data_IF_376439053541
#
_entry.id   IF_376439053541
#
_cell.length_a   1.000
_cell.length_b   1.000
_cell.length_c   1.000
_cell.angle_alpha   90.00
_cell.angle_beta   90.00
_cell.angle_gamma   90.00
#
_symmetry.space_group_name_H-M   'P 1'
#
loop_
_entity.id
_entity.type
_entity.pdbx_description
1 polymer ?
#
# COMPACT_ATOMS: atom_id res chain seq x y z
N UNK A 1 16.32 -48.57 25.76
CA UNK A 1 15.62 -48.77 24.93
C UNK A 1 14.42 -47.72 25.14
N UNK A 2 14.39 -46.27 24.58
CA UNK A 2 13.66 -46.35 23.08
C UNK A 2 12.22 -46.57 23.11
N UNK A 3 11.55 -45.24 23.45
CA UNK A 3 10.97 -44.85 22.53
C UNK A 3 9.01 -44.66 22.24
N UNK A 4 8.52 -43.90 22.83
CA UNK A 4 8.24 -42.76 21.52
C UNK A 4 7.26 -41.71 22.22
N UNK A 5 7.58 -40.18 22.02
CA UNK A 5 6.82 -39.29 22.07
C UNK A 5 6.21 -39.07 20.26
N UNK A 6 5.07 -39.27 19.92
CA UNK A 6 4.34 -38.91 18.95
C UNK A 6 4.06 -37.78 19.52
N UNK A 7 4.63 -36.40 19.20
CA UNK A 7 4.23 -34.34 18.56
C UNK A 7 3.89 -34.43 17.59
N UNK A 8 2.35 -34.95 17.34
CA UNK A 8 2.20 -34.27 15.90
C UNK A 8 1.49 -32.61 16.15
N UNK A 9 2.15 -31.91 15.55
CA UNK A 9 2.19 -30.92 15.37
C UNK A 9 1.19 -30.17 14.77
N UNK A 10 -0.15 -29.81 15.16
CA UNK A 10 -1.90 -29.73 14.55
C UNK A 10 -1.04 -28.16 14.16
N UNK A 11 -0.85 -27.92 12.77
CA UNK A 11 -1.29 -26.83 11.89
C UNK A 11 -2.63 -26.47 11.32
N UNK A 12 -3.29 -26.30 12.26
CA UNK A 12 -4.63 -26.11 12.36
C UNK A 12 -4.83 -24.12 11.92
N UNK A 13 -5.12 -23.80 10.61
CA UNK A 13 -5.42 -22.70 10.28
C UNK A 13 -6.50 -21.74 11.15
N UNK A 14 -6.02 -20.37 11.13
CA UNK A 14 -7.10 -19.81 12.49
C UNK A 14 -8.59 -19.96 11.43
N UNK A 15 -9.54 -20.59 12.67
CA UNK A 15 -10.77 -20.36 12.14
C UNK A 15 -11.47 -19.64 11.19
N UNK A 16 -12.98 -19.62 10.29
CA UNK A 16 -13.26 -18.41 9.92
C UNK A 16 -14.31 -17.97 11.23
N UNK A 17 -14.60 -18.31 12.26
CA UNK A 17 -15.23 -17.82 13.18
C UNK A 17 -14.79 -16.82 13.89
N UNK A 18 -12.95 -17.69 14.60
CA UNK A 18 -12.20 -16.26 14.53
C UNK A 18 -11.94 -14.97 14.07
N UNK A 19 -12.10 -14.63 12.64
CA UNK A 19 -11.99 -13.58 11.77
C UNK A 19 -13.78 -13.07 11.51
N UNK A 20 -14.96 -13.61 12.01
CA UNK A 20 -15.79 -13.50 12.18
C UNK A 20 -16.10 -12.77 13.89
N UNK A 21 -15.50 -13.12 14.60
CA UNK A 21 -15.95 -12.69 15.98
C UNK A 21 -14.74 -11.55 16.03
N UNK A 22 -13.81 -11.07 15.42
CA UNK A 22 -13.32 -10.03 15.16
C UNK A 22 -14.02 -9.05 14.33
N UNK A 23 -14.03 -8.43 13.35
CA UNK A 23 -15.13 -8.07 12.58
C UNK A 23 -16.15 -7.47 13.17
N UNK A 24 -17.09 -8.40 14.05
CA UNK A 24 -17.86 -7.94 14.87
C UNK A 24 -17.36 -6.98 16.01
N UNK A 25 -16.54 -7.19 16.53
CA UNK A 25 -15.80 -6.55 17.76
C UNK A 25 -15.28 -4.78 16.55
N UNK A 26 -15.31 -5.28 16.06
CA UNK A 26 -14.65 -3.64 14.87
C UNK A 26 -15.81 -3.16 14.65
N UNK A 27 -16.86 -3.72 14.05
CA UNK A 27 -18.19 -2.89 13.87
C UNK A 27 -18.65 -2.13 14.98
N UNK A 28 -18.51 -2.80 16.10
CA UNK A 28 -18.97 -2.13 17.55
C UNK A 28 -17.99 -1.02 18.11
N UNK A 29 -16.74 -1.33 17.27
CA UNK A 29 -15.86 -0.24 18.19
C UNK A 29 -15.44 -0.30 19.51
N UNK A 30 -15.39 -2.26 19.62
CA UNK A 30 -14.94 -2.79 20.77
C UNK A 30 -13.74 -2.78 21.02
N UNK A 31 -13.13 -2.36 21.59
CA UNK A 31 -11.69 -2.16 21.20
C UNK A 31 -10.90 -3.15 22.98
N UNK A 32 -12.01 -3.34 24.08
CA UNK A 32 -11.54 -4.27 24.71
C UNK A 32 -11.76 -5.40 24.18
N UNK A 33 -12.65 -5.69 23.61
CA UNK A 33 -13.52 -7.49 23.14
C UNK A 33 -12.08 -7.47 22.23
N UNK A 34 -11.79 -6.82 21.24
CA UNK A 34 -10.59 -6.73 20.22
C UNK A 34 -9.15 -7.17 20.52
N UNK A 35 -8.86 -6.40 21.40
CA UNK A 35 -7.38 -7.10 22.52
C UNK A 35 -7.55 -8.13 23.18
N UNK A 36 -8.71 -8.32 23.82
CA UNK A 36 -8.68 -9.55 24.64
C UNK A 36 -9.04 -10.87 23.87
N UNK A 37 -9.72 -10.69 22.27
CA UNK A 37 -9.41 -11.38 21.91
C UNK A 37 -8.13 -12.25 20.83
N UNK A 38 -7.15 -11.09 20.79
CA UNK A 38 -6.10 -11.24 19.95
C UNK A 38 -4.99 -11.74 20.90
N UNK A 39 -5.22 -10.92 21.59
CA UNK A 39 -4.10 -11.82 23.24
C UNK A 39 -4.47 -13.04 23.84
N UNK A 40 -5.58 -13.87 23.79
CA UNK A 40 -6.39 -14.86 23.80
C UNK A 40 -5.77 -15.78 22.99
N UNK A 41 -5.62 -15.30 21.78
CA UNK A 41 -5.27 -16.07 20.75
C UNK A 41 -3.90 -16.40 20.77
N UNK A 42 -3.32 -15.49 21.37
CA UNK A 42 -1.67 -15.60 21.89
C UNK A 42 -1.62 -16.76 23.34
N UNK A 43 -2.11 -16.39 24.15
CA UNK A 43 -2.45 -17.42 25.08
C UNK A 43 -2.62 -18.72 24.61
N UNK A 44 -3.25 -19.22 24.02
CA UNK A 44 -3.73 -20.31 23.22
C UNK A 44 -2.29 -20.78 22.86
N UNK A 45 -1.39 -20.10 22.50
CA UNK A 45 -0.42 -20.72 21.88
C UNK A 45 -0.17 -20.32 19.78
N UNK A 46 -1.03 -19.56 19.27
CA UNK A 46 -0.87 -18.96 18.25
C UNK A 46 0.06 -18.57 18.08
N UNK A 47 0.23 -18.38 16.86
CA UNK A 47 2.09 -16.90 16.91
C UNK A 47 1.19 -15.81 16.42
N UNK A 48 2.34 -15.06 16.64
CA UNK A 48 2.16 -13.46 16.92
C UNK A 48 1.98 -13.03 14.88
N UNK A 49 2.65 -13.86 14.50
CA UNK A 49 2.59 -13.32 12.60
C UNK A 49 1.17 -14.28 12.40
N UNK A 50 0.44 -15.02 12.33
CA UNK A 50 -0.88 -15.77 12.46
C UNK A 50 -1.81 -14.79 13.23
N UNK A 51 -1.69 -14.32 14.11
CA UNK A 51 -2.98 -13.28 14.86
C UNK A 51 -2.66 -12.20 13.92
N UNK A 52 -1.80 -11.85 13.47
CA UNK A 52 -1.68 -10.39 12.55
C UNK A 52 -2.23 -10.90 11.20
N UNK A 53 -1.76 -12.11 10.67
CA UNK A 53 -1.73 -11.52 9.25
C UNK A 53 -3.28 -12.01 8.80
N UNK A 54 -3.02 -13.29 9.86
CA UNK A 54 -4.77 -14.28 9.53
C UNK A 54 -5.91 -13.80 10.08
N UNK A 55 -6.01 -12.95 11.27
CA UNK A 55 -7.05 -12.22 11.88
C UNK A 55 -6.72 -10.51 11.25
N UNK A 56 -5.92 -9.94 11.70
CA UNK A 56 -6.46 -8.79 11.46
C UNK A 56 -6.01 -7.86 9.65
N UNK A 57 -5.04 -8.90 9.42
CA UNK A 57 -4.90 -8.19 8.20
C UNK A 57 -5.89 -8.59 7.24
N UNK A 58 -6.74 -10.13 7.57
CA UNK A 58 -7.58 -10.52 6.92
C UNK A 58 -9.07 -9.34 7.11
N UNK A 59 -9.18 -9.13 8.51
CA UNK A 59 -10.35 -8.22 8.55
C UNK A 59 -10.23 -6.87 7.99
N UNK A 60 -9.18 -6.41 7.73
CA UNK A 60 -8.84 -5.07 7.34
C UNK A 60 -9.14 -5.18 5.56
N UNK A 61 -9.04 -6.50 4.77
CA UNK A 61 -9.32 -6.36 3.73
C UNK A 61 -10.99 -6.18 3.32
N UNK A 62 -11.67 -7.17 4.40
CA UNK A 62 -13.05 -7.35 4.37
C UNK A 62 -13.67 -5.63 5.02
N UNK A 63 -13.18 -5.13 5.50
CA UNK A 63 -13.52 -3.80 5.77
C UNK A 63 -12.92 -2.80 4.53
N UNK A 64 -11.72 -3.10 4.30
CA UNK A 64 -11.77 -2.41 2.68
C UNK A 64 -12.61 -2.65 1.83
N UNK A 65 -13.55 -4.42 1.54
CA UNK A 65 -14.63 -4.17 0.52
C UNK A 65 -15.85 -3.89 1.48
N UNK A 66 -15.99 -3.50 2.32
CA UNK A 66 -17.59 -3.09 2.68
C UNK A 66 -17.47 -1.32 2.20
N UNK A 67 -16.28 -0.99 2.39
CA UNK A 67 -16.11 0.35 1.84
C UNK A 67 -16.44 0.74 0.85
N UNK A 68 -15.79 -0.14 0.08
CA UNK A 68 -15.48 0.15 -1.39
C UNK A 68 -17.17 0.13 -1.97
N UNK A 69 -17.84 -1.23 -1.35
CA UNK A 69 -19.02 -1.13 -2.09
C UNK A 69 -19.93 -0.55 -1.55
N UNK A 70 -19.64 0.38 -0.61
CA UNK A 70 -20.49 1.58 -0.37
C UNK A 70 -21.21 1.04 1.30
N UNK A 71 -21.02 -0.61 1.50
CA UNK A 71 -21.62 -1.16 2.80
C UNK A 71 -21.08 -0.30 4.38
N UNK A 72 -20.51 0.30 3.99
CA UNK A 72 -19.21 0.88 5.35
C UNK A 72 -19.03 2.49 4.55
N UNK A 73 -19.45 3.51 5.60
CA UNK A 73 -18.88 4.86 5.40
C UNK A 73 -17.67 5.34 6.03
N UNK A 74 -17.05 6.02 5.77
CA UNK A 74 -15.40 6.05 5.84
C UNK A 74 -15.27 6.50 7.58
N UNK A 75 -16.66 6.98 8.31
CA UNK A 75 -15.76 6.92 10.07
C UNK A 75 -16.38 5.58 10.23
N UNK A 76 -16.82 4.71 9.31
CA UNK A 76 -16.93 3.43 10.32
C UNK A 76 -15.80 2.51 9.92
N UNK A 77 -14.87 2.56 8.60
CA UNK A 77 -13.41 2.13 8.33
C UNK A 77 -12.72 2.56 9.33
N UNK A 78 -12.30 4.18 9.35
CA UNK A 78 -11.69 4.54 10.45
C UNK A 78 -11.53 4.21 12.08
N UNK A 79 -12.77 4.08 12.38
CA UNK A 79 -13.12 3.69 13.90
C UNK A 79 -12.73 1.72 13.87
N UNK A 80 -12.94 0.99 12.77
CA UNK A 80 -12.64 -0.11 12.87
C UNK A 80 -11.15 -0.17 12.97
N UNK A 81 -10.39 0.49 11.66
CA UNK A 81 -9.07 0.66 11.38
C UNK A 81 -8.40 0.80 12.47
N UNK A 82 -8.59 1.98 13.86
CA UNK A 82 -8.21 2.35 14.73
C UNK A 82 -8.63 1.44 15.71
N UNK A 83 -9.12 0.31 15.91
CA UNK A 83 -9.74 -0.63 16.93
C UNK A 83 -8.35 -1.47 16.54
N UNK A 84 -7.83 -1.48 15.02
CA UNK A 84 -6.92 -2.75 14.53
C UNK A 84 -5.62 -1.87 15.15
N UNK A 85 -4.86 -1.06 14.89
CA UNK A 85 -3.77 -0.45 15.42
C UNK A 85 -3.70 -1.09 17.02
N UNK A 86 -4.83 -0.64 17.77
CA UNK A 86 -4.62 -0.98 19.56
C UNK A 86 -4.15 -2.19 19.58
N UNK A 87 -4.79 -3.23 18.73
CA UNK A 87 -4.49 -4.62 18.49
C UNK A 87 -3.24 -5.07 18.32
N UNK A 88 -2.47 -4.51 17.34
CA UNK A 88 -1.40 -4.72 16.53
C UNK A 88 -0.53 -4.13 18.02
N UNK A 89 -0.68 -2.78 18.36
CA UNK A 89 0.24 -2.42 19.78
C UNK A 89 0.15 -3.40 20.78
N UNK A 90 -0.92 -3.77 20.88
CA UNK A 90 -1.34 -4.90 22.11
C UNK A 90 -0.38 -6.15 21.99
N UNK A 91 -0.81 -6.90 20.91
CA UNK A 91 -0.11 -8.08 19.91
C UNK A 91 1.64 -7.84 20.00
N UNK A 92 2.24 -6.41 19.67
CA UNK A 92 3.28 -6.45 19.24
C UNK A 92 4.22 -6.14 20.83
N UNK A 93 3.48 -5.99 22.02
CA UNK A 93 3.71 -5.54 23.26
C UNK A 93 4.02 -7.17 23.90
N UNK A 94 3.45 -8.43 23.56
CA UNK A 94 3.92 -9.48 23.53
C UNK A 94 5.06 -10.50 23.24
N UNK A 95 5.80 -9.48 22.47
CA UNK A 95 7.29 -9.56 21.73
C UNK A 95 8.53 -9.70 22.28
N UNK A 96 9.00 -10.08 23.24
CA UNK A 96 10.01 -10.44 24.26
C UNK A 96 11.06 -10.16 24.05
N UNK A 97 11.34 -11.52 22.86
CA UNK A 97 12.60 -11.97 22.55
C UNK A 97 13.57 -10.95 22.21
N UNK A 98 14.74 -10.71 22.47
CA UNK A 98 15.92 -9.77 21.88
C UNK A 98 15.69 -9.99 20.45
N UNK A 99 16.22 -8.74 19.74
CA UNK A 99 16.34 -9.56 18.27
C UNK A 99 18.17 -9.77 18.05
N UNK A 100 17.87 -10.91 17.18
CA UNK A 100 18.91 -11.75 17.43
C UNK A 100 19.62 -11.75 15.44
N UNK A 101 18.98 -10.76 14.81
CA UNK A 101 19.40 -10.83 13.47
C UNK A 101 19.47 -9.43 12.58
N UNK A 102 19.93 -8.87 11.44
CA UNK A 102 20.44 -7.60 11.35
C UNK A 102 18.88 -6.84 11.56
N UNK A 103 19.22 -5.15 11.33
CA UNK A 103 18.49 -4.39 11.21
C UNK A 103 17.89 -3.70 9.66
N UNK A 104 16.89 -3.85 10.13
CA UNK A 104 15.96 -2.98 8.91
C UNK A 104 14.57 -2.06 9.21
N UNK A 105 14.80 -1.14 8.20
CA UNK A 105 13.97 0.12 8.33
C UNK A 105 12.51 -0.01 7.28
N UNK A 106 11.54 -0.02 8.04
CA UNK A 106 9.78 0.00 7.34
C UNK A 106 9.24 1.09 7.43
N UNK A 107 8.95 1.40 6.08
CA UNK A 107 8.42 3.19 5.96
C UNK A 107 7.42 3.11 4.79
N UNK A 108 6.40 4.00 5.02
CA UNK A 108 5.69 4.03 3.71
C UNK A 108 5.66 5.02 2.75
N UNK A 109 5.16 5.16 1.57
CA UNK A 109 5.54 6.01 0.42
C UNK A 109 5.45 7.32 1.03
N UNK A 110 5.96 8.57 0.82
CA UNK A 110 5.59 9.91 0.63
C UNK A 110 4.58 9.90 0.28
N UNK A 111 3.33 10.45 1.29
CA UNK A 111 2.00 10.50 0.50
C UNK A 111 1.42 9.64 0.79
N UNK A 112 1.72 8.48 1.73
CA UNK A 112 0.75 7.15 1.59
C UNK A 112 0.80 7.51 3.39
N UNK A 113 -0.94 7.16 3.58
CA UNK A 113 -1.11 7.59 5.04
C UNK A 113 -1.83 6.05 5.38
N UNK A 114 -1.76 4.97 4.68
CA UNK A 114 -2.06 3.21 5.11
C UNK A 114 -0.89 3.14 5.54
N UNK A 115 -0.67 3.25 7.29
CA UNK A 115 0.42 2.82 7.66
C UNK A 115 0.45 1.36 8.30
N UNK A 116 -1.06 1.04 8.71
CA UNK A 116 -1.57 -0.43 9.25
C UNK A 116 -0.76 -1.44 8.93
N UNK A 117 -0.85 -1.65 7.47
CA UNK A 117 -0.60 -3.00 7.04
C UNK A 117 1.47 -2.90 6.82
N UNK A 118 2.02 -1.22 6.90
CA UNK A 118 3.28 -1.62 7.24
C UNK A 118 3.23 -1.90 8.64
N UNK A 119 2.76 -1.43 9.73
CA UNK A 119 2.97 -1.77 11.14
C UNK A 119 3.18 -3.37 11.15
N UNK A 120 1.94 -3.52 10.61
CA UNK A 120 1.76 -5.24 10.28
C UNK A 120 2.83 -6.22 10.42
N UNK A 121 3.64 -5.61 8.84
CA UNK A 121 5.12 -6.19 8.07
C UNK A 121 6.01 -6.05 9.75
N UNK A 122 6.06 -4.50 9.83
CA UNK A 122 7.22 -4.44 10.93
C UNK A 122 7.19 -5.29 12.27
N UNK A 123 5.93 -5.58 12.72
CA UNK A 123 5.53 -6.45 13.98
C UNK A 123 5.83 -8.14 13.48
N UNK A 124 5.60 -8.33 12.60
CA UNK A 124 5.60 -9.96 12.04
C UNK A 124 7.57 -9.93 12.02
N UNK A 125 8.11 -8.94 10.61
CA UNK A 125 9.61 -9.36 10.98
C UNK A 125 10.29 -8.74 12.26
N UNK A 126 9.74 -8.25 12.82
CA UNK A 126 10.22 -8.36 14.76
C UNK A 126 10.11 -9.48 15.05
N UNK A 127 8.97 -10.12 15.19
CA UNK A 127 9.02 -11.26 15.79
C UNK A 127 9.35 -12.66 14.97
N UNK A 128 10.30 -12.63 13.98
CA UNK A 128 11.03 -13.60 13.53
C UNK A 128 12.33 -12.91 13.70
N UNK A 129 12.73 -11.94 14.83
CA UNK A 129 14.03 -11.92 15.40
C UNK A 129 14.98 -10.85 14.87
N UNK A 130 14.44 -9.70 13.47
CA UNK A 130 15.08 -8.76 13.40
C UNK A 130 14.77 -7.28 13.87
N UNK A 131 15.86 -6.32 14.17
CA UNK A 131 15.85 -4.89 14.43
C UNK A 131 14.98 -4.25 14.10
N UNK A 132 13.78 -3.85 14.09
CA UNK A 132 12.85 -3.21 13.13
C UNK A 132 12.60 -1.67 13.54
N UNK A 133 13.09 -0.75 12.38
CA UNK A 133 12.84 0.62 12.75
C UNK A 133 11.61 0.81 12.16
N UNK A 134 10.15 1.66 12.76
CA UNK A 134 9.40 1.50 11.70
C UNK A 134 9.07 2.98 11.86
N UNK A 135 9.12 3.78 10.76
CA UNK A 135 9.52 5.01 10.77
C UNK A 135 7.79 5.79 10.11
N UNK A 136 6.88 4.81 10.18
CA UNK A 136 5.33 5.44 9.67
C UNK A 136 4.64 6.14 9.11
N UNK A 137 3.50 6.25 8.60
CA UNK A 137 3.30 7.17 7.11
C UNK A 137 4.29 7.97 6.57
N UNK A 138 4.08 8.25 5.48
CA UNK A 138 4.49 9.41 4.76
C UNK A 138 5.80 10.13 4.64
N UNK A 139 6.70 9.19 4.74
CA UNK A 139 8.04 9.55 5.32
C UNK A 139 8.72 10.25 4.11
N UNK A 140 8.82 11.51 4.39
CA UNK A 140 9.73 12.51 3.47
C UNK A 140 10.91 12.51 2.60
N UNK A 141 11.20 11.58 1.40
CA UNK A 141 12.00 11.26 0.91
C UNK A 141 13.55 12.01 0.99
N UNK A 142 13.61 13.36 1.42
CA UNK A 142 14.31 14.35 1.05
C UNK A 142 15.34 13.96 2.38
N UNK A 143 14.91 13.49 3.51
CA UNK A 143 15.07 13.26 4.52
C UNK A 143 16.02 11.38 4.63
N UNK A 144 15.54 11.12 3.99
CA UNK A 144 15.33 9.26 4.29
C UNK A 144 16.90 8.67 3.88
N UNK A 145 17.64 9.59 2.96
CA UNK A 145 19.17 9.52 2.52
C UNK A 145 19.93 10.04 3.82
N UNK A 146 20.15 10.88 4.78
CA UNK A 146 20.82 11.17 5.81
C UNK A 146 20.25 9.81 6.88
N UNK A 147 19.30 10.01 7.25
CA UNK A 147 18.94 8.75 7.93
C UNK A 147 19.23 7.79 7.81
N UNK A 148 19.45 6.99 6.64
CA UNK A 148 19.24 5.47 6.13
C UNK A 148 20.93 5.32 6.56
N UNK A 149 21.56 6.28 6.16
CA UNK A 149 23.66 6.30 6.15
C UNK A 149 23.45 6.42 7.81
N UNK A 150 22.87 6.91 8.87
CA UNK A 150 23.28 6.82 10.34
C UNK A 150 22.75 5.81 10.72
N UNK A 151 21.50 5.24 10.58
CA UNK A 151 21.02 4.22 11.26
C UNK A 151 21.35 2.90 10.26
N UNK A 152 22.03 2.66 9.23
CA UNK A 152 22.81 1.46 8.81
C UNK A 152 21.70 0.02 8.81
N UNK A 153 20.53 0.22 8.06
CA UNK A 153 20.27 -0.68 7.91
C UNK A 153 20.22 -1.80 6.82
N UNK A 154 20.20 -3.24 6.49
CA UNK A 154 20.62 -3.97 5.81
C UNK A 154 19.14 -3.51 4.86
N UNK A 155 17.99 -3.21 5.14
CA UNK A 155 17.06 -3.06 4.20
C UNK A 155 16.15 -2.14 4.25
N UNK A 156 15.77 -1.67 3.50
CA UNK A 156 14.29 -0.92 3.60
C UNK A 156 13.23 -1.44 3.43
N UNK A 157 11.96 -1.76 4.00
CA UNK A 157 10.60 -2.22 3.53
C UNK A 157 9.54 -1.24 3.73
N UNK A 158 9.45 -1.31 2.20
CA UNK A 158 8.83 -0.05 1.68
C UNK A 158 7.14 -0.24 1.21
N UNK A 159 6.11 0.40 2.01
CA UNK A 159 4.98 0.12 1.89
C UNK A 159 4.25 0.97 0.77
N UNK A 160 3.34 0.57 -0.03
CA UNK A 160 2.90 1.32 -0.95
C UNK A 160 1.24 0.90 -1.07
N UNK A 161 0.20 1.44 -0.87
CA UNK A 161 -1.29 0.88 -1.08
C UNK A 161 -2.16 1.68 -2.03
N UNK A 162 -1.44 3.28 -2.39
CA UNK A 162 -2.15 3.77 -3.42
C UNK A 162 -0.99 3.93 -4.94
N UNK A 163 -1.59 2.93 -6.11
CA UNK A 163 -0.44 3.33 -7.21
C UNK A 163 -0.29 4.60 -7.83
N UNK A 164 -1.25 5.45 -7.16
CA UNK A 164 -0.73 6.85 -7.96
C UNK A 164 0.52 7.79 -7.46
N UNK A 165 0.99 6.62 -6.20
CA UNK A 165 2.26 7.34 -5.00
C UNK A 165 3.70 6.65 -6.13
N UNK A 166 3.78 5.67 -7.09
CA UNK A 166 4.60 5.00 -7.61
C UNK A 166 5.43 6.16 -8.01
N UNK A 167 5.57 7.70 -8.57
CA UNK A 167 6.56 8.18 -8.41
C UNK A 167 7.21 8.74 -7.60
N UNK A 168 6.81 9.13 -6.43
CA UNK A 168 7.40 8.77 -5.14
C UNK A 168 8.24 7.88 -4.96
N UNK A 169 7.37 6.66 -4.40
CA UNK A 169 8.20 5.56 -4.46
C UNK A 169 9.68 5.02 -5.22
N UNK A 170 9.44 5.67 -6.33
CA UNK A 170 10.84 5.52 -7.50
C UNK A 170 11.40 6.57 -6.64
N UNK A 171 11.41 8.13 -6.37
CA UNK A 171 12.45 8.50 -5.58
C UNK A 171 12.89 8.76 -4.07
N UNK A 172 11.89 7.52 -3.71
CA UNK A 172 12.46 7.09 -2.19
C UNK A 172 13.22 5.85 -2.25
N UNK A 173 13.24 4.64 -3.72
CA UNK A 173 14.23 3.83 -4.08
C UNK A 173 15.19 4.68 -4.61
N UNK A 174 15.41 5.38 -5.32
CA UNK A 174 16.59 6.19 -5.44
C UNK A 174 17.43 7.16 -4.30
N UNK A 175 16.60 7.02 -3.21
CA UNK A 175 17.13 7.75 -2.05
C UNK A 175 18.05 6.99 -0.99
N UNK A 176 17.30 5.35 -1.27
CA UNK A 176 17.82 4.43 -0.36
C UNK A 176 18.63 3.59 -1.25
N UNK A 177 19.09 3.78 -2.86
CA UNK A 177 20.08 2.97 -3.50
C UNK A 177 21.11 4.54 -3.54
N UNK A 178 21.03 5.56 -3.21
CA UNK A 178 22.27 6.31 -2.68
C UNK A 178 23.05 6.41 -1.71
N UNK A 179 21.94 5.93 -0.90
CA UNK A 179 22.50 5.07 0.69
C UNK A 179 23.05 3.95 0.93
N UNK A 180 23.01 3.58 -0.49
CA UNK A 180 23.83 1.44 -0.61
C UNK A 180 22.48 0.66 -0.06
N UNK A 181 21.64 1.34 0.45
CA UNK A 181 20.56 0.18 0.79
C UNK A 181 19.22 -0.15 0.06
N UNK A 182 19.32 -1.55 -0.19
CA UNK A 182 18.40 -2.46 -0.69
C UNK A 182 16.61 -2.18 -0.08
N UNK A 183 16.15 -2.01 -1.10
CA UNK A 183 14.87 -1.90 -1.05
C UNK A 183 13.69 -3.32 -1.15
N UNK A 184 12.80 -3.66 0.01
CA UNK A 184 12.02 -4.60 -0.68
C UNK A 184 10.45 -3.64 -0.31
N UNK A 185 10.08 -4.00 -1.94
CA UNK A 185 8.68 -3.43 -2.33
C UNK A 185 7.71 -4.10 -1.55
N UNK A 186 6.24 -3.81 -0.72
CA UNK A 186 4.93 -4.22 -0.34
C UNK A 186 3.72 -3.61 -0.81
N UNK A 187 2.51 -4.19 -0.32
CA UNK A 187 1.59 -3.54 -0.82
C UNK A 187 1.10 -3.32 -2.26
N UNK A 188 -0.73 -2.86 -2.38
CA UNK A 188 -1.17 -3.29 -3.76
C UNK A 188 -0.52 -2.06 -4.67
N UNK A 189 -0.23 -0.92 -4.51
CA UNK A 189 0.53 0.22 -4.81
C UNK A 189 1.42 -0.41 -5.82
N UNK A 190 2.12 -1.36 -5.74
CA UNK A 190 2.96 -2.04 -7.19
C UNK A 190 2.34 -3.07 -7.95
N UNK A 191 0.76 -3.09 -7.85
CA UNK A 191 0.15 -3.85 -8.88
C UNK A 191 0.10 -5.27 -8.68
N UNK A 192 -0.84 -6.07 -9.35
CA UNK A 192 -1.06 -7.55 -9.40
C UNK A 192 0.48 -8.12 -9.43
N UNK A 193 1.17 -9.04 -8.73
CA UNK A 193 2.27 -9.73 -8.79
C UNK A 193 3.16 -8.58 -8.42
N UNK A 194 3.27 -7.45 -7.76
CA UNK A 194 4.47 -6.54 -7.69
C UNK A 194 5.40 -6.11 -8.74
N UNK A 195 4.14 -5.93 -10.34
CA UNK A 195 4.81 -5.80 -11.84
C UNK A 195 5.82 -4.82 -11.86
N UNK A 196 5.20 -3.47 -11.01
CA UNK A 196 5.25 -2.18 -10.46
C UNK A 196 6.59 -1.75 -9.70
N UNK A 197 6.67 -2.90 -9.11
CA UNK A 197 8.16 -2.61 -7.76
C UNK A 197 9.10 -2.90 -8.75
N UNK A 198 9.35 -3.82 -9.43
CA UNK A 198 10.88 -3.47 -10.20
C UNK A 198 10.98 -2.03 -11.60
N UNK A 199 9.55 -1.79 -12.01
CA UNK A 199 9.89 -0.56 -12.38
C UNK A 199 10.25 0.64 -11.78
N UNK A 200 10.24 0.32 -10.20
CA UNK A 200 10.40 1.53 -9.89
C UNK A 200 11.78 1.19 -8.71
N UNK A 201 12.50 0.16 -9.47
CA UNK A 201 13.87 0.12 -8.92
C UNK A 201 13.94 -0.65 -7.44
N UNK A 202 13.33 -1.39 -6.92
CA UNK A 202 13.05 -2.14 -5.88
C UNK A 202 13.72 -3.23 -5.96
N UNK A 203 14.77 -3.74 -4.91
CA UNK A 203 15.64 -4.99 -5.31
C UNK A 203 14.34 -6.33 -5.08
N UNK A 204 13.89 -6.62 -4.49
CA UNK A 204 12.67 -7.37 -4.22
C UNK A 204 11.00 -7.04 -4.11
N UNK A 205 10.45 -7.86 -4.25
CA UNK A 205 8.99 -7.45 -3.74
C UNK A 205 8.23 -8.54 -2.86
N UNK A 206 7.04 -8.67 -2.00
CA UNK A 206 6.21 -9.67 -1.28
C UNK A 206 5.17 -8.90 -1.30
N UNK A 207 4.19 -10.36 -1.25
CA UNK A 207 2.48 -9.57 -1.64
C UNK A 207 2.42 -9.90 0.00
N UNK A 208 2.89 -10.42 0.83
CA UNK A 208 2.20 -10.21 2.11
C UNK A 208 3.14 -10.01 3.46
N UNK A 209 3.15 -9.98 4.47
CA UNK A 209 4.34 -9.81 5.74
C UNK A 209 4.76 -11.13 5.81
N UNK A 210 4.65 -12.62 5.45
CA UNK A 210 5.16 -13.57 5.50
C UNK A 210 6.81 -13.73 4.56
N UNK A 211 6.20 -12.88 2.94
CA UNK A 211 7.06 -12.57 2.19
C UNK A 211 8.37 -11.85 2.94
N UNK A 212 7.98 -10.67 3.35
CA UNK A 212 9.16 -10.36 3.59
C UNK A 212 10.13 -10.67 4.66
N UNK A 213 9.86 -11.69 5.57
CA UNK A 213 10.53 -12.76 6.66
C UNK A 213 11.24 -13.30 5.33
N UNK A 214 11.08 -13.87 4.63
CA UNK A 214 11.52 -14.51 3.85
C UNK A 214 12.14 -14.37 2.54
N UNK A 215 12.15 -13.07 2.43
CA UNK A 215 13.07 -12.40 1.84
C UNK A 215 14.43 -12.03 2.14
N UNK A 216 13.94 -11.21 3.60
CA UNK A 216 15.11 -10.93 4.20
C UNK A 216 16.03 -11.78 4.64
N UNK A 217 15.54 -13.43 4.95
CA UNK A 217 16.53 -14.53 5.15
C UNK A 217 16.92 -15.58 4.44
N UNK A 218 16.48 -14.97 3.10
CA UNK A 218 17.59 -15.47 1.82
C UNK A 218 18.75 -14.62 1.45
N UNK A 219 18.86 -13.23 1.92
CA UNK A 219 19.91 -12.40 1.90
C UNK A 219 20.01 -11.90 1.16
N UNK A 220 18.81 -11.97 -0.20
CA UNK A 220 18.69 -11.67 -2.08
C UNK A 220 19.64 -10.87 -2.12
N UNK A 221 19.73 -9.58 -1.51
CA UNK A 221 20.64 -8.01 -1.31
C UNK A 221 21.87 -8.17 -1.30
N UNK A 222 22.61 -9.24 -0.96
CA UNK A 222 24.42 -9.58 -1.08
C UNK A 222 24.91 -9.40 -2.31
N UNK A 223 25.39 -8.25 -2.19
CA UNK A 223 25.94 -8.06 -3.91
C UNK A 223 25.18 -7.12 -5.04
N UNK A 224 23.71 -6.90 -4.34
CA UNK A 224 22.73 -6.17 -4.75
C UNK A 224 22.26 -5.21 -4.34
N UNK A 225 22.89 -3.72 -4.21
CA UNK A 225 22.26 -2.75 -2.97
C UNK A 225 21.33 -2.34 -3.58
N UNK A 226 20.17 -2.66 -4.69
CA UNK A 226 19.23 -2.08 -5.01
C UNK A 226 18.79 -3.18 -6.59
N UNK A 227 17.00 -3.02 -6.59
CA UNK A 227 16.65 -3.61 -8.26
C UNK A 227 17.03 -2.96 -9.27
N UNK A 228 16.94 -3.11 -10.38
CA UNK A 228 17.21 -2.43 -11.81
C UNK A 228 17.01 -0.53 -11.75
N UNK A 229 18.15 -0.18 -12.17
CA UNK A 229 18.17 1.45 -12.03
C UNK A 229 16.89 1.20 -12.75
N UNK A 230 15.72 2.45 -12.12
CA UNK A 230 14.85 2.70 -13.03
C UNK A 230 15.13 3.67 -14.07
N UNK A 231 14.56 3.65 -14.88
CA UNK A 231 14.56 3.98 -16.29
C UNK A 231 14.70 6.04 -16.01
N UNK A 232 15.35 5.83 -17.06
CA UNK A 232 15.76 7.62 -17.26
C UNK A 232 14.66 8.21 -17.20
N UNK A 233 14.34 9.49 -16.08
CA UNK A 233 13.24 9.86 -15.87
C UNK A 233 12.86 10.77 -16.87
N UNK A 234 11.60 10.50 -17.77
CA UNK A 234 10.84 10.68 -18.85
C UNK A 234 10.40 12.13 -18.69
N UNK A 235 10.85 13.02 -19.73
CA UNK A 235 10.37 14.85 -19.36
C UNK A 235 8.85 14.78 -19.22
N UNK A 236 7.78 13.87 -19.97
CA UNK A 236 6.33 13.93 -19.94
C UNK A 236 6.09 13.33 -18.54
N UNK A 237 6.37 12.50 -18.13
CA UNK A 237 5.39 12.60 -16.53
C UNK A 237 5.58 13.46 -15.51
N UNK A 238 6.95 14.20 -15.63
CA UNK A 238 7.24 15.28 -14.91
C UNK A 238 6.77 16.61 -15.61
N UNK A 239 6.31 17.03 -16.93
CA UNK A 239 5.50 17.83 -17.30
C UNK A 239 3.95 17.49 -17.10
N UNK A 240 3.30 16.05 -16.94
CA UNK A 240 1.98 16.18 -16.65
C UNK A 240 1.73 16.57 -15.37
N UNK A 241 3.16 15.98 -14.45
CA UNK A 241 2.87 16.61 -12.72
C UNK A 241 2.86 18.40 -12.70
N UNK A 242 3.80 19.13 -13.85
CA UNK A 242 4.16 20.62 -13.77
C UNK A 242 2.50 21.34 -14.41
N UNK A 243 1.98 20.62 -15.24
CA UNK A 243 1.07 21.07 -15.57
C UNK A 243 -0.32 20.32 -14.67
N UNK A 244 -0.38 19.94 -13.22
CA UNK A 244 -1.25 19.12 -12.62
C UNK A 244 -2.65 20.03 -12.76
N UNK A 245 -1.97 21.51 -12.39
CA UNK A 245 -3.17 22.45 -11.71
C UNK A 245 -4.03 23.41 -13.08
N UNK A 246 -3.38 22.96 -14.11
CA UNK A 246 -3.97 23.67 -15.13
C UNK A 246 -5.30 22.33 -15.51
N UNK A 247 -4.09 21.29 -15.56
CA UNK A 247 -5.52 19.87 -15.70
C UNK A 247 -6.77 20.00 -15.04
N UNK A 248 -6.66 19.82 -13.87
CA UNK A 248 -7.71 19.95 -13.17
C UNK A 248 -8.39 21.21 -13.32
N UNK A 249 -7.96 22.51 -13.25
CA UNK A 249 -8.60 23.52 -13.57
C UNK A 249 -9.54 23.16 -15.22
N UNK A 250 -8.84 22.73 -16.28
CA UNK A 250 -9.70 22.79 -17.31
C UNK A 250 -10.67 21.38 -17.14
N UNK A 251 -10.50 20.46 -16.22
CA UNK A 251 -11.51 19.15 -16.27
C UNK A 251 -12.53 20.02 -15.08
N UNK A 252 -12.25 20.29 -14.55
CA UNK A 252 -13.78 21.28 -13.72
C UNK A 252 -14.61 21.90 -14.67
N UNK A 253 -13.72 22.70 -15.52
CA UNK A 253 -14.53 23.73 -15.97
C UNK A 253 -15.25 23.11 -17.35
N UNK A 254 -14.95 21.79 -17.98
CA UNK A 254 -15.21 20.93 -18.65
C UNK A 254 -16.59 20.28 -18.13
N UNK A 255 -16.45 19.76 -16.91
CA UNK A 255 -17.62 19.34 -15.92
C UNK A 255 -18.76 20.13 -15.95
N UNK A 256 -17.98 21.57 -14.90
CA UNK A 256 -19.08 22.72 -14.70
C UNK A 256 -19.76 22.19 -13.13
N UNK A 257 -19.44 21.53 -12.33
CA UNK A 257 -20.21 20.98 -10.94
C UNK A 257 -20.88 21.99 -10.26
N UNK A 258 -21.62 21.59 -9.64
CA UNK A 258 -21.85 22.55 -8.28
C UNK A 258 -21.56 22.82 -7.08
N UNK A 259 -21.07 23.55 -6.92
CA UNK A 259 -20.56 24.46 -5.29
C UNK A 259 -19.97 23.07 -4.61
N UNK A 260 -20.98 22.38 -4.07
CA UNK A 260 -21.27 21.52 -3.14
C UNK A 260 -19.91 20.40 -3.31
N UNK A 261 -19.99 20.04 -4.54
CA UNK A 261 -19.18 18.80 -5.15
C UNK A 261 -17.87 19.03 -6.22
N UNK A 262 -17.52 20.25 -6.35
CA UNK A 262 -16.68 21.01 -6.91
C UNK A 262 -15.39 20.38 -6.47
N UNK A 263 -15.07 20.40 -5.20
CA UNK A 263 -13.89 20.01 -4.28
C UNK A 263 -13.73 18.62 -4.42
N UNK A 264 -14.71 18.19 -4.27
CA UNK A 264 -14.94 16.63 -4.46
C UNK A 264 -13.75 15.88 -5.99
N UNK A 265 -14.91 16.69 -6.85
CA UNK A 265 -14.31 16.25 -8.29
C UNK A 265 -12.97 16.70 -8.86
N UNK A 266 -12.52 18.17 -7.82
CA UNK A 266 -11.17 18.13 -8.42
C UNK A 266 -10.25 17.62 -7.63
N UNK A 267 -10.27 17.24 -6.24
CA UNK A 267 -9.98 15.38 -5.76
C UNK A 267 -9.48 14.54 -6.72
N UNK A 268 -10.60 14.46 -7.09
CA UNK A 268 -10.96 13.37 -8.06
C UNK A 268 -9.98 13.36 -8.94
N UNK A 269 -10.13 14.45 -9.98
CA UNK A 269 -9.64 14.71 -10.75
C UNK A 269 -7.50 14.47 -10.41
N UNK A 270 -7.61 15.70 -9.50
CA UNK A 270 -6.30 15.54 -8.84
C UNK A 270 -5.42 14.36 -8.90
N UNK A 271 -6.15 12.85 -8.21
CA UNK A 271 -5.56 11.45 -8.17
C UNK A 271 -5.72 11.09 -9.44
N UNK A 272 -6.46 11.62 -10.42
CA UNK A 272 -6.28 10.37 -11.92
C UNK A 272 -5.14 11.34 -13.02
N UNK A 273 -4.96 12.97 -12.26
CA UNK A 273 -3.22 13.42 -13.02
C UNK A 273 -2.15 12.37 -12.32
N UNK A 274 -2.19 12.12 -10.78
CA UNK A 274 -1.31 11.11 -10.58
C UNK A 274 -1.20 10.55 -10.51
N UNK A 275 -2.29 9.69 -10.97
CA UNK A 275 -2.63 7.85 -11.96
C UNK A 275 -1.44 8.10 -13.18
N UNK A 276 -1.67 9.13 -13.66
CA UNK A 276 -1.25 9.25 -15.17
C UNK A 276 0.14 9.59 -15.22
N UNK A 277 0.80 10.32 -14.21
CA UNK A 277 1.98 10.61 -14.20
C UNK A 277 2.50 9.14 -13.68
N UNK A 278 2.05 8.52 -12.51
CA UNK A 278 2.86 7.30 -12.70
C UNK A 278 2.31 6.36 -13.54
N UNK A 279 1.79 6.10 -14.81
CA UNK A 279 1.59 5.47 -15.37
C UNK A 279 2.39 5.54 -16.34
N UNK A 280 3.25 6.61 -16.74
CA UNK A 280 4.19 7.30 -17.47
C UNK A 280 5.27 7.08 -16.74
N UNK A 281 5.23 6.61 -15.36
CA UNK A 281 6.83 6.54 -14.57
C UNK A 281 7.31 5.18 -14.72
N UNK A 282 6.10 4.36 -14.55
CA UNK A 282 6.43 2.98 -14.79
C UNK A 282 5.86 2.61 -16.14
N UNK A 283 6.00 3.03 -17.08
CA UNK A 283 6.02 2.58 -18.36
C UNK A 283 4.54 1.33 -19.00
N UNK A 284 3.76 1.57 -17.92
CA UNK A 284 2.37 0.68 -18.12
C UNK A 284 1.24 2.08 -18.07
N UNK A 285 0.44 1.87 -19.03
CA UNK A 285 -0.94 2.06 -19.17
C UNK A 285 -2.06 1.36 -18.19
N UNK A 286 -1.72 0.12 -17.44
CA UNK A 286 -2.73 -0.73 -17.11
C UNK A 286 -2.71 -0.13 -16.04
N UNK A 287 -1.38 0.93 -15.06
CA UNK A 287 -1.79 1.59 -14.21
C UNK A 287 -3.17 2.30 -14.02
N UNK A 288 -3.32 3.08 -14.92
CA UNK A 288 -4.17 3.83 -15.27
C UNK A 288 -5.52 3.24 -15.56
N UNK A 289 -5.26 2.24 -16.52
CA UNK A 289 -6.63 1.49 -16.68
C UNK A 289 -7.29 0.85 -15.48
N UNK A 290 -6.98 0.62 -14.91
CA UNK A 290 -7.13 0.01 -13.02
C UNK A 290 -7.46 0.74 -12.09
N UNK A 291 -6.71 2.10 -12.12
CA UNK A 291 -7.58 3.15 -11.56
C UNK A 291 -9.13 3.76 -11.81
N UNK A 292 -8.92 3.48 -13.16
CA UNK A 292 -10.27 4.24 -13.92
C UNK A 292 -11.37 3.50 -13.42
N UNK A 293 -11.06 1.71 -13.87
CA UNK A 293 -11.98 1.14 -13.29
C UNK A 293 -12.43 1.20 -11.81
N UNK A 294 -11.40 1.29 -11.22
CA UNK A 294 -11.83 1.19 -9.94
C UNK A 294 -12.31 2.40 -9.13
N UNK A 295 -11.84 3.21 -10.13
CA UNK A 295 -12.81 4.58 -9.63
C UNK A 295 -14.12 4.42 -10.09
N UNK A 296 -14.63 3.81 -11.43
CA UNK A 296 -15.95 3.55 -11.75
C UNK A 296 -16.62 2.46 -11.19
N UNK A 297 -15.97 1.78 -10.00
CA UNK A 297 -16.65 0.69 -9.26
C UNK A 297 -17.04 1.44 -7.77
N UNK A 298 -16.01 2.33 -7.68
CA UNK A 298 -16.47 2.78 -6.21
C UNK A 298 -17.67 4.24 -6.68
N UNK A 299 -17.46 4.72 -7.74
CA UNK A 299 -18.47 6.08 -8.49
C UNK A 299 -19.99 4.94 -8.12
N UNK A 300 -19.86 4.00 -9.32
CA UNK A 300 -21.67 2.71 -9.10
C UNK A 300 -22.08 2.34 -8.30
N UNK A 301 -20.97 1.77 -6.63
CA UNK A 301 -21.36 1.66 -5.77
C UNK A 301 -22.33 2.75 -5.03
N UNK A 302 -22.09 3.70 -5.49
CA UNK A 302 -22.52 5.35 -5.02
C UNK A 302 -23.23 5.88 -5.48
N UNK A 303 -23.92 5.21 -6.61
CA UNK A 303 -25.00 6.08 -7.32
C UNK A 303 -24.32 6.92 -8.46
N UNK A 304 -22.81 7.69 -8.48
CA UNK A 304 -22.29 8.20 -9.47
C UNK A 304 -21.94 7.50 -10.99
N UNK A 305 -22.65 7.89 -11.82
CA UNK A 305 -21.82 7.65 -13.28
C UNK A 305 -22.01 8.70 -14.57
N UNK A 306 -21.45 9.84 -14.81
CA UNK A 306 -21.14 10.26 -16.00
C UNK A 306 -19.69 11.57 -16.58
N UNK A 307 -19.42 11.37 -15.34
CA UNK A 307 -18.29 12.54 -15.47
C UNK A 307 -16.77 12.21 -15.88
N UNK A 308 -16.71 10.94 -15.62
CA UNK A 308 -15.08 9.98 -15.93
C UNK A 308 -14.38 10.37 -17.58
N UNK A 309 -16.13 10.33 -18.15
CA UNK A 309 -15.11 10.41 -19.77
C UNK A 309 -15.34 11.67 -20.30
N UNK A 310 -16.00 12.99 -19.64
CA UNK A 310 -16.02 13.79 -19.84
C UNK A 310 -14.58 14.52 -19.34
N UNK A 311 -14.23 14.04 -18.25
CA UNK A 311 -12.77 14.54 -17.12
C UNK A 311 -11.55 14.15 -18.37
N UNK A 312 -11.85 12.43 -18.93
CA UNK A 312 -10.44 12.04 -19.58
C UNK A 312 -10.25 12.78 -20.66
N UNK A 313 -11.54 13.06 -21.44
CA UNK A 313 -11.42 14.01 -22.79
C UNK A 313 -10.64 15.38 -22.32
N UNK A 314 -11.06 16.22 -21.81
CA UNK A 314 -10.31 16.77 -21.13
C UNK A 314 -8.93 17.33 -20.75
N UNK A 315 -8.67 16.26 -19.86
CA UNK A 315 -6.91 16.09 -19.75
C UNK A 315 -6.29 15.75 -20.79
N UNK A 316 -6.95 14.72 -21.72
CA UNK A 316 -6.13 14.51 -23.36
C UNK A 316 -6.05 15.62 -23.60
N UNK A 317 -7.45 16.58 -23.86
CA UNK A 317 -6.87 18.37 -24.20
C UNK A 317 -6.09 18.74 -24.26
N UNK A 318 -5.92 18.95 -22.88
CA UNK A 318 -5.10 19.61 -21.72
C UNK A 318 -3.75 19.23 -21.93
N UNK A 319 -3.27 17.81 -22.55
CA UNK A 319 -2.43 17.50 -22.46
C UNK A 319 -1.71 16.64 -23.84
N UNK A 320 -2.46 17.81 -24.69
CA UNK A 320 -2.03 17.49 -26.63
C UNK A 320 -0.88 17.52 -26.68
N UNK A 321 0.22 17.58 -26.25
CA UNK A 321 1.34 18.30 -26.75
C UNK A 321 2.56 16.70 -25.81
N UNK A 322 2.03 15.97 -25.16
CA UNK A 322 2.14 14.63 -24.30
C UNK A 322 2.04 13.23 -24.91
N UNK A 323 2.51 13.09 -26.32
CA UNK A 323 1.76 11.89 -27.00
C UNK A 323 1.58 10.50 -26.26
N UNK A 324 2.20 10.44 -25.48
CA UNK A 324 1.93 9.29 -24.59
C UNK A 324 1.31 9.16 -23.55
N UNK A 325 0.97 10.36 -22.28
CA UNK A 325 0.10 10.73 -21.73
C UNK A 325 -0.94 10.79 -22.74
N UNK A 326 -1.76 11.14 -24.18
CA UNK A 326 -2.52 11.32 -24.48
C UNK A 326 -2.96 9.42 -24.99
N UNK A 327 -1.77 8.79 -25.29
CA UNK A 327 -2.08 7.45 -25.31
C UNK A 327 -2.84 6.34 -24.67
N UNK A 328 -1.97 6.54 -23.00
CA UNK A 328 -2.59 6.06 -21.69
C UNK A 328 -3.99 6.71 -21.39
N UNK A 329 -4.08 7.54 -21.45
CA UNK A 329 -5.57 8.31 -21.89
C UNK A 329 -6.31 7.74 -22.56
N UNK A 330 -6.21 8.18 -23.80
CA UNK A 330 -7.30 7.09 -24.76
C UNK A 330 -7.50 5.68 -24.30
N UNK A 331 -6.46 4.86 -23.76
CA UNK A 331 -6.27 3.66 -23.26
C UNK A 331 -7.26 3.31 -22.33
N UNK A 332 -7.31 4.13 -21.47
CA UNK A 332 -8.01 4.29 -20.28
C UNK A 332 -9.68 4.86 -20.15
N UNK A 333 -10.03 5.60 -21.44
CA UNK A 333 -11.14 5.87 -21.89
C UNK A 333 -11.87 5.07 -22.58
N UNK A 334 -11.36 4.04 -23.42
CA UNK A 334 -11.77 2.77 -23.75
C UNK A 334 -12.26 1.83 -23.05
N UNK A 335 -11.47 1.18 -21.98
CA UNK A 335 -11.86 0.79 -20.72
C UNK A 335 -12.74 1.20 -19.91
N UNK A 336 -13.12 2.59 -19.83
CA UNK A 336 -14.26 2.56 -19.32
C UNK A 336 -15.51 2.74 -19.80
N UNK A 337 -15.36 2.87 -21.02
CA UNK A 337 -17.32 2.73 -21.92
C UNK A 337 -16.91 1.22 -22.51
N UNK A 338 -16.42 0.60 -22.07
CA UNK A 338 -16.86 -1.23 -22.39
C UNK A 338 -16.89 -2.05 -20.96
N UNK A 339 -17.41 -1.50 -19.61
CA UNK A 339 -17.92 -2.24 -18.50
C UNK A 339 -19.15 -1.33 -17.94
#
# INVERSE_FOLDING_TARGET
>A
MSGSHDGGTATGGIGSDVVEAYLDRLDRADQAGAVGLALGLLDAGVPVTDVLVDVVAVAQREIGRRWLTGSWSVPQEHAATHVSEVVVGAVAARITAAPRLGHVVTACVEGEWHALAARIVAEVVRAAGWRVTFLGASVPARHLVSYLHQSGPDAVLLSCVQPTRLVRAARMVESCRAAGVPVVAGGPGFGPDGRWAAAVGAAAWGATARDAVRLLDRQVFTGHPTGPSAPTPDDEYVAVLRHRREVVHAALRAVDPPEETADDIATGVAHLVDALAASLRVRDPELLIDFVRWQDEVLTARGGRRLLDVVLASCERALSEHPRAGHHLRLARVAATDG
#
